data_IF_388773979624
#
_entry.id   IF_388773979624
#
_cell.length_a   1.000
_cell.length_b   1.000
_cell.length_c   1.000
_cell.angle_alpha   90.00
_cell.angle_beta   90.00
_cell.angle_gamma   90.00
#
_symmetry.space_group_name_H-M   'P 1'
#
loop_
_entity.id
_entity.type
_entity.pdbx_description
1 polymer ?
#
# COMPACT_ATOMS: atom_id res chain seq x y z
N UNK A 1 -18.66 -1.65 0.96
CA UNK A 1 -18.43 -1.84 2.03
C UNK A 1 -18.09 -1.25 3.09
N UNK A 2 -18.59 -1.09 4.27
CA UNK A 2 -18.47 -0.54 5.30
C UNK A 2 -16.76 -0.46 5.79
N UNK A 3 -16.38 0.45 6.82
CA UNK A 3 -14.49 -0.05 7.00
C UNK A 3 -14.43 -1.30 8.01
N UNK A 4 -15.39 -1.35 8.90
CA UNK A 4 -15.60 -2.71 10.10
C UNK A 4 -15.85 -4.41 9.17
N UNK A 5 -16.44 -3.79 8.12
CA UNK A 5 -16.83 -5.46 7.52
C UNK A 5 -15.24 -5.52 7.19
N UNK A 6 -14.77 -4.55 6.24
CA UNK A 6 -13.58 -4.52 5.04
C UNK A 6 -12.11 -5.12 6.27
N UNK A 7 -12.21 -4.50 7.48
CA UNK A 7 -11.41 -4.66 8.67
C UNK A 7 -11.83 -5.98 8.91
N UNK A 8 -12.99 -6.81 9.37
CA UNK A 8 -13.21 -8.26 9.49
C UNK A 8 -12.86 -9.18 8.38
N UNK A 9 -12.82 -8.74 7.09
CA UNK A 9 -12.34 -9.59 6.19
C UNK A 9 -10.88 -10.11 5.90
N UNK A 10 -10.15 -8.76 6.54
CA UNK A 10 -8.67 -8.68 6.07
C UNK A 10 -7.80 -9.10 7.35
N UNK A 11 -9.03 -9.65 8.46
CA UNK A 11 -8.37 -10.31 9.50
C UNK A 11 -8.10 -11.89 9.44
N UNK A 12 -9.16 -12.34 7.94
CA UNK A 12 -8.90 -13.83 7.62
C UNK A 12 -8.20 -14.10 6.21
N UNK A 13 -7.09 -12.98 5.91
CA UNK A 13 -6.01 -13.22 4.63
C UNK A 13 -4.96 -13.91 5.89
N UNK A 14 -4.93 -15.20 5.51
CA UNK A 14 -3.64 -15.88 5.23
C UNK A 14 -1.92 -15.07 5.19
N UNK A 15 -1.18 -15.30 6.12
CA UNK A 15 0.08 -14.27 5.88
C UNK A 15 1.14 -15.07 6.16
N UNK A 16 2.56 -15.43 6.01
CA UNK A 16 3.54 -15.18 5.76
C UNK A 16 3.43 -17.09 6.44
N UNK A 17 4.05 -18.32 6.41
CA UNK A 17 4.18 -18.79 6.78
C UNK A 17 5.67 -18.88 7.53
N UNK A 18 6.92 -18.62 6.49
CA UNK A 18 8.01 -18.76 6.91
C UNK A 18 8.43 -17.44 6.57
N UNK A 19 8.70 -16.58 7.26
CA UNK A 19 8.60 -14.98 7.08
C UNK A 19 10.27 -14.41 6.75
N UNK A 20 10.55 -13.94 5.85
CA UNK A 20 12.12 -13.49 5.36
C UNK A 20 12.18 -12.60 6.07
N UNK A 21 13.28 -12.58 6.78
CA UNK A 21 13.79 -10.99 7.43
C UNK A 21 14.55 -10.31 7.00
N UNK A 22 15.38 -11.12 5.75
CA UNK A 22 16.54 -10.11 4.74
C UNK A 22 15.41 -9.44 3.84
N UNK A 23 14.09 -9.37 3.65
CA UNK A 23 13.43 -8.93 2.91
C UNK A 23 12.41 -8.31 3.65
N UNK A 24 12.65 -7.69 4.83
CA UNK A 24 11.10 -7.24 5.75
C UNK A 24 9.78 -7.94 5.60
N UNK A 25 9.65 -9.15 5.72
CA UNK A 25 8.35 -9.66 5.87
C UNK A 25 7.84 -9.69 6.76
N UNK A 26 6.75 -8.55 6.99
CA UNK A 26 5.77 -8.44 7.94
C UNK A 26 4.47 -7.85 7.51
N UNK A 27 3.00 -8.93 7.94
CA UNK A 27 1.88 -8.83 7.01
C UNK A 27 1.32 -7.00 7.15
N UNK A 28 1.05 -6.14 6.20
CA UNK A 28 0.28 -5.07 6.83
C UNK A 28 -0.90 -5.85 7.62
N UNK A 29 -1.10 -4.99 8.72
CA UNK A 29 -2.52 -5.62 10.08
C UNK A 29 -3.51 -5.11 8.68
N UNK A 30 -4.45 -5.63 9.31
CA UNK A 30 -5.93 -5.90 9.23
C UNK A 30 -6.24 -4.02 9.38
N UNK A 31 -6.24 -3.74 10.08
CA UNK A 31 -6.82 -2.50 10.52
C UNK A 31 -6.03 -1.42 10.23
N UNK A 32 -4.83 -1.52 9.55
CA UNK A 32 -3.79 -0.25 9.20
C UNK A 32 -4.39 -0.39 7.69
N UNK A 33 -4.73 -1.66 6.82
CA UNK A 33 -5.10 -1.89 5.45
C UNK A 33 -6.68 -1.53 5.32
N UNK A 34 -7.24 -2.11 6.20
CA UNK A 34 -8.78 -1.32 6.50
C UNK A 34 -8.97 -0.01 6.19
N UNK A 35 -8.49 0.70 7.16
CA UNK A 35 -8.53 2.30 7.97
C UNK A 35 -7.90 2.67 6.07
N UNK A 36 -6.63 2.15 5.73
CA UNK A 36 -6.22 2.89 4.31
C UNK A 36 -6.80 2.95 3.02
N UNK A 37 -7.20 1.77 2.49
CA UNK A 37 -8.23 1.13 1.77
C UNK A 37 -9.71 1.64 1.51
N UNK A 38 -10.20 2.12 2.85
CA UNK A 38 -11.74 2.70 3.20
C UNK A 38 -11.32 3.95 2.66
N UNK A 39 -10.58 4.70 3.25
CA UNK A 39 -10.39 6.32 2.72
C UNK A 39 -9.58 6.45 1.42
N UNK A 40 -8.96 5.52 0.96
CA UNK A 40 -8.45 5.78 -0.86
C UNK A 40 -10.03 5.74 -1.37
N UNK A 41 -10.91 4.78 -1.34
CA UNK A 41 -11.93 4.20 -1.87
C UNK A 41 -12.78 5.21 -1.64
N UNK A 42 -13.33 5.69 -0.42
CA UNK A 42 -14.67 6.44 -0.61
C UNK A 42 -14.20 8.44 -0.09
N UNK A 43 -12.85 8.26 -0.44
CA UNK A 43 -12.61 10.12 -0.47
C UNK A 43 -12.16 10.44 -0.91
N UNK A 44 -10.89 9.80 -2.47
CA UNK A 44 -10.40 10.03 -3.12
C UNK A 44 -10.97 8.86 -4.41
N UNK A 45 -11.55 8.49 -4.42
CA UNK A 45 -12.46 7.21 -5.46
C UNK A 45 -11.37 6.78 -6.48
N UNK A 46 -10.03 6.07 -5.76
CA UNK A 46 -9.03 6.06 -6.45
C UNK A 46 -8.96 4.28 -6.66
N UNK A 47 -10.04 3.42 -5.88
CA UNK A 47 -10.03 1.96 -5.90
C UNK A 47 -10.98 1.06 -7.23
N UNK A 48 -12.18 2.01 -6.57
CA UNK A 48 -13.40 1.57 -7.46
C UNK A 48 -13.31 1.62 -8.89
N UNK A 49 -13.24 0.22 -9.57
CA UNK A 49 -12.78 0.36 -11.75
C UNK A 49 -11.49 0.92 -11.88
N UNK A 50 -10.69 0.30 -11.08
CA UNK A 50 -9.47 1.30 -11.40
C UNK A 50 -8.46 -0.19 -11.55
N UNK A 51 -7.46 0.19 -12.42
CA UNK A 51 -6.18 -1.01 -12.42
C UNK A 51 -5.15 -0.10 -10.99
N UNK A 52 -5.23 -1.33 -10.31
CA UNK A 52 -4.40 -0.66 -9.09
C UNK A 52 -3.12 -2.10 -9.27
N UNK A 53 -1.60 -1.40 -8.81
CA UNK A 53 -0.59 -2.23 -8.65
C UNK A 53 -0.42 -2.00 -6.88
N UNK A 54 -0.11 -3.26 -6.28
CA UNK A 54 0.52 -3.59 -4.98
C UNK A 54 1.72 -3.60 -5.29
N UNK A 55 2.75 -2.76 -4.63
CA UNK A 55 4.10 -3.31 -4.67
C UNK A 55 4.94 -3.66 -3.73
N UNK A 56 5.61 -5.07 -3.15
CA UNK A 56 5.97 -5.75 -2.42
C UNK A 56 4.27 -6.49 -1.81
N UNK A 57 3.60 -6.95 -2.43
CA UNK A 57 2.57 -7.04 -2.33
C UNK A 57 2.35 -8.35 -1.14
N UNK A 58 3.70 -8.61 -0.69
CA UNK A 58 3.41 -10.46 0.18
C UNK A 58 2.35 -11.23 -0.17
N UNK A 59 1.59 -11.81 1.03
CA UNK A 59 0.49 -11.87 1.26
C UNK A 59 -0.66 -11.62 0.41
N UNK A 60 -0.30 -10.47 0.19
CA UNK A 60 -1.82 -10.03 -0.44
C UNK A 60 -3.05 -9.09 0.11
N UNK A 61 -2.69 -9.02 1.58
CA UNK A 61 -3.70 -8.07 2.48
C UNK A 61 -4.56 -6.77 1.69
N UNK A 62 -3.56 -5.87 0.99
CA UNK A 62 -3.94 -4.82 0.30
C UNK A 62 -4.81 -5.37 -0.92
N UNK A 63 -4.15 -6.05 -1.40
CA UNK A 63 -4.53 -6.16 -3.03
C UNK A 63 -5.34 -6.93 -2.80
N UNK A 64 -6.10 -7.94 -1.75
CA UNK A 64 -7.44 -8.49 -1.52
C UNK A 64 -8.24 -7.07 -1.16
N UNK A 65 -8.30 -6.34 -0.16
CA UNK A 65 -8.79 -5.31 0.32
C UNK A 65 -8.91 -4.61 -0.76
N UNK A 66 -8.75 -4.13 -2.08
CA UNK A 66 -9.03 -3.40 -3.05
C UNK A 66 -9.15 -3.83 -4.07
N UNK A 67 -9.48 -5.39 -4.17
CA UNK A 67 -10.49 -6.06 -4.65
C UNK A 67 -11.93 -6.37 -4.51
N UNK A 68 -11.83 -6.89 -3.34
CA UNK A 68 -13.15 -6.25 -2.30
C UNK A 68 -13.56 -4.88 -2.32
N UNK A 69 -13.24 -4.00 -2.71
CA UNK A 69 -13.34 -2.41 -2.81
C UNK A 69 -13.53 -2.36 -4.30
N UNK A 70 -14.07 -3.30 -5.12
CA UNK A 70 -14.43 -3.39 -6.51
C UNK A 70 -13.34 -2.77 -7.48
N UNK A 71 -12.12 -3.06 -7.26
CA UNK A 71 -11.09 -2.68 -8.38
C UNK A 71 -11.50 -3.48 -9.38
N UNK A 72 -11.05 -2.64 -10.26
CA UNK A 72 -11.49 -2.95 -11.96
C UNK A 72 -10.29 -4.56 -12.11
N UNK A 73 -8.89 -4.22 -11.22
CA UNK A 73 -8.10 -5.20 -11.53
C UNK A 73 -6.92 -4.91 -10.64
N UNK A 74 -6.40 -5.82 -9.53
CA UNK A 74 -5.22 -5.09 -8.79
C UNK A 74 -3.97 -6.66 -8.86
N UNK A 75 -3.00 -6.04 -9.47
CA UNK A 75 -1.93 -6.29 -10.03
C UNK A 75 -0.94 -6.52 -8.81
N UNK A 76 -0.71 -7.61 -8.19
CA UNK A 76 0.68 -7.75 -7.50
C UNK A 76 2.15 -8.31 -6.98
N UNK A 77 3.03 -7.22 -6.95
CA UNK A 77 4.20 -7.27 -7.37
C UNK A 77 4.76 -7.91 -6.18
N UNK A 78 5.61 -8.97 -6.09
CA UNK A 78 7.16 -9.63 -5.26
C UNK A 78 8.13 -10.42 -5.68
N UNK A 79 9.01 -10.30 -4.82
CA UNK A 79 10.37 -10.87 -5.43
C UNK A 79 9.80 -12.16 -4.50
N UNK A 80 9.07 -12.43 -3.75
CA UNK A 80 9.05 -13.80 -2.84
C UNK A 80 8.04 -14.60 -3.27
N UNK A 81 8.53 -15.67 -3.81
CA UNK A 81 7.36 -16.77 -4.44
C UNK A 81 6.64 -17.16 -4.01
N UNK A 82 7.05 -18.06 -2.37
CA UNK A 82 6.44 -18.10 -1.47
C UNK A 82 5.19 -17.65 -1.07
N UNK A 83 5.53 -16.00 -0.44
CA UNK A 83 4.55 -15.16 -0.28
C UNK A 83 2.86 -15.01 -1.45
N UNK A 84 3.49 -15.17 -2.43
CA UNK A 84 2.56 -15.02 -3.97
C UNK A 84 1.84 -16.13 -3.93
N UNK A 85 2.38 -17.79 -3.39
CA UNK A 85 1.66 -18.35 -3.47
C UNK A 85 0.57 -18.55 -2.17
N UNK A 86 1.26 -17.89 -1.11
CA UNK A 86 0.15 -17.63 -0.36
C UNK A 86 -1.17 -16.28 -0.42
N UNK A 87 -0.88 -15.66 -1.01
CA UNK A 87 -1.85 -14.43 -1.94
C UNK A 87 -2.32 -15.21 -2.60
N UNK A 88 -1.95 -16.68 -3.40
CA UNK A 88 -2.89 -17.39 -4.54
C UNK A 88 -3.78 -17.78 -3.59
N UNK A 89 -3.48 -18.51 -2.90
CA UNK A 89 -4.47 -19.44 -1.55
C UNK A 89 -5.37 -18.52 -1.29
N UNK A 90 -5.31 -17.43 -0.91
CA UNK A 90 -6.24 -16.23 -0.21
C UNK A 90 -7.09 -15.47 -1.50
N UNK A 91 -6.91 -15.11 -2.55
CA UNK A 91 -7.58 -15.18 -3.93
C UNK A 91 -8.52 -15.96 -4.22
N UNK A 92 -7.89 -17.28 -4.42
CA UNK A 92 -8.74 -18.37 -4.45
C UNK A 92 -10.06 -18.45 -3.01
N UNK A 93 -9.37 -18.90 -2.06
CA UNK A 93 -10.74 -18.76 -0.88
C UNK A 93 -12.06 -17.43 -0.61
N UNK A 94 -11.26 -16.42 -1.22
CA UNK A 94 -12.17 -14.45 -0.87
C UNK A 94 -13.00 -14.96 -2.28
N UNK A 95 -12.27 -15.69 -3.20
CA UNK A 95 -13.38 -15.96 -4.90
C UNK A 95 -13.13 -14.57 -5.33
N UNK A 96 -12.08 -14.09 -5.79
CA UNK A 96 -11.38 -12.65 -6.15
C UNK A 96 -11.05 -13.40 -7.36
N UNK A 97 -11.90 -12.92 -8.32
CA UNK A 97 -11.38 -13.27 -10.28
C UNK A 97 -10.44 -11.73 -10.38
N UNK A 98 -10.75 -10.28 -9.96
CA UNK A 98 -9.82 -9.43 -10.13
C UNK A 98 -8.84 -9.10 -9.42
N UNK A 99 -7.88 -10.01 -9.50
CA UNK A 99 -5.99 -10.10 -8.88
C UNK A 99 -4.98 -10.89 -9.90
N UNK A 100 -4.66 -10.27 -9.98
CA UNK A 100 -2.99 -10.60 -11.04
C UNK A 100 -1.79 -11.12 -10.01
N UNK A 101 -0.77 -11.60 -10.00
CA UNK A 101 0.20 -11.68 -9.80
C UNK A 101 1.52 -11.71 -10.88
N UNK A 102 2.66 -10.68 -9.88
CA UNK A 102 4.06 -10.72 -10.96
C UNK A 102 4.62 -11.18 -10.40
N UNK A 103 5.66 -12.49 -10.20
CA UNK A 103 6.69 -12.44 -9.68
C UNK A 103 8.27 -11.16 -9.90
N UNK A 104 8.54 -10.62 -9.14
CA UNK A 104 9.56 -9.80 -10.19
C UNK A 104 10.50 -9.17 -8.61
N UNK A 105 11.60 -8.72 -8.85
CA UNK A 105 12.73 -8.02 -8.16
C UNK A 105 12.10 -6.43 -8.53
N UNK A 106 11.62 -5.91 -7.79
CA UNK A 106 11.23 -3.95 -8.17
C UNK A 106 12.28 -3.48 -8.32
N UNK A 107 13.39 -3.63 -7.88
CA UNK A 107 14.99 -3.13 -7.81
C UNK A 107 15.76 -3.16 -9.47
N UNK A 108 14.81 -4.72 -10.19
CA UNK A 108 15.74 -4.88 -11.44
C UNK A 108 14.61 -4.69 -12.19
N UNK A 109 13.30 -4.47 -11.81
CA UNK A 109 12.04 -4.15 -12.99
C UNK A 109 12.25 -2.57 -13.81
N UNK A 110 12.25 -3.03 -15.14
CA UNK A 110 11.90 -2.13 -16.40
C UNK A 110 10.78 -1.25 -15.72
N UNK A 111 11.02 -0.58 -14.45
CA UNK A 111 9.65 0.59 -14.48
C UNK A 111 9.42 1.43 -15.32
N UNK A 112 9.96 1.76 -16.77
CA UNK A 112 9.76 1.97 -17.65
C UNK A 112 8.53 1.78 -18.79
N UNK A 113 8.64 0.01 -18.45
CA UNK A 113 7.92 -0.58 -19.21
C UNK A 113 6.15 -0.35 -18.96
N UNK A 114 6.35 0.26 -17.46
CA UNK A 114 5.06 0.26 -16.93
C UNK A 114 4.73 1.49 -16.76
N UNK A 115 5.27 2.67 -17.36
CA UNK A 115 5.14 4.34 -17.17
C UNK A 115 3.38 4.39 -17.31
N UNK A 116 3.14 4.98 -16.11
CA UNK A 116 1.71 5.41 -16.29
C UNK A 116 0.51 4.32 -16.49
N UNK A 117 0.72 2.78 -16.24
CA UNK A 117 0.25 1.71 -16.59
C UNK A 117 -0.73 1.87 -15.63
N UNK A 118 -1.05 1.90 -14.08
CA UNK A 118 -2.00 1.94 -13.43
C UNK A 118 -2.29 3.22 -12.94
N UNK A 119 -3.48 3.29 -12.78
CA UNK A 119 -4.35 4.05 -12.37
C UNK A 119 -4.46 4.89 -10.97
N UNK A 120 -3.54 3.92 -9.66
CA UNK A 120 -3.50 3.73 -8.20
C UNK A 120 -2.10 2.83 -8.13
N UNK A 121 -1.25 3.55 -7.36
CA UNK A 121 -0.24 2.31 -7.09
C UNK A 121 -0.46 2.35 -5.73
N UNK A 122 -0.68 1.22 -4.30
CA UNK A 122 -0.26 0.92 -3.40
C UNK A 122 0.56 0.26 -2.63
N UNK A 123 1.11 0.51 -1.53
CA UNK A 123 2.23 -0.19 -1.01
C UNK A 123 2.20 0.07 0.88
N UNK A 124 2.97 -1.42 1.01
CA UNK A 124 3.72 -1.10 2.21
C UNK A 124 4.83 -1.62 2.20
N UNK A 125 6.06 -0.62 1.72
CA UNK A 125 7.26 -0.95 1.02
C UNK A 125 8.43 -1.78 2.16
N UNK A 126 9.30 -2.77 2.29
CA UNK A 126 10.08 -2.57 3.04
C UNK A 126 11.03 -1.24 3.55
N UNK A 127 11.08 -0.95 4.73
CA UNK A 127 11.28 0.24 5.64
C UNK A 127 12.89 0.05 5.11
N UNK A 128 13.53 -0.74 4.83
CA UNK A 128 15.15 -0.27 4.32
C UNK A 128 16.04 -0.21 5.87
N UNK A 129 15.62 -1.27 7.05
CA UNK A 129 16.12 -1.11 7.77
C UNK A 129 17.38 -2.05 7.61
N UNK A 130 18.33 -1.51 8.18
CA UNK A 130 19.82 -1.95 7.87
C UNK A 130 20.27 -2.53 7.19
N UNK A 131 20.07 -3.40 6.42
CA UNK A 131 20.81 -3.94 5.20
C UNK A 131 20.01 -3.90 3.85
N UNK A 132 19.19 -3.39 4.19
CA UNK A 132 18.15 -2.71 2.72
C UNK A 132 18.26 -0.94 2.87
N UNK A 133 19.24 -0.14 2.69
CA UNK A 133 18.83 1.08 3.40
C UNK A 133 18.42 1.81 2.11
N UNK A 134 17.46 2.84 1.56
CA UNK A 134 16.75 2.81 0.65
C UNK A 134 16.16 2.56 -0.54
N UNK A 135 15.89 0.78 0.33
CA UNK A 135 14.84 0.08 -0.45
C UNK A 135 13.36 0.73 -0.47
N UNK A 136 12.91 1.41 0.21
CA UNK A 136 11.57 2.45 0.40
C UNK A 136 11.68 3.08 -0.36
N UNK A 137 12.88 3.81 -1.08
CA UNK A 137 12.87 5.04 -2.09
C UNK A 137 12.91 4.47 -3.48
N UNK A 138 13.43 3.47 -3.54
CA UNK A 138 13.30 2.38 -4.83
C UNK A 138 11.84 1.97 -5.16
N UNK A 139 11.14 1.20 -4.37
CA UNK A 139 9.58 1.52 -4.47
C UNK A 139 9.11 2.39 -4.50
N UNK A 140 9.20 3.67 -4.21
CA UNK A 140 8.71 4.75 -4.26
C UNK A 140 8.72 5.37 -5.74
N UNK A 141 10.01 5.23 -6.05
CA UNK A 141 10.47 5.93 -7.39
C UNK A 141 9.90 4.72 -8.20
N UNK A 142 10.13 3.30 -8.58
CA UNK A 142 9.00 2.62 -9.25
C UNK A 142 7.45 2.88 -9.30
N UNK A 143 7.11 3.38 -8.29
CA UNK A 143 5.09 3.45 -8.13
C UNK A 143 5.25 4.73 -8.59
N UNK A 144 6.20 6.09 -8.64
CA UNK A 144 5.69 6.82 -9.37
C UNK A 144 5.82 6.97 -10.48
N UNK A 145 6.82 6.29 -11.02
CA UNK A 145 6.69 6.18 -12.71
C UNK A 145 5.46 5.21 -13.64
N UNK A 146 5.48 4.13 -12.42
CA UNK A 146 3.84 3.33 -12.57
C UNK A 146 2.69 4.01 -12.76
N UNK A 147 2.62 4.78 -11.51
CA UNK A 147 1.30 5.87 -11.27
C UNK A 147 0.97 6.57 -12.87
N UNK A 148 -0.42 6.20 -12.83
CA UNK A 148 -1.00 7.76 -13.72
C UNK A 148 -1.45 9.03 -12.85
N UNK A 149 -2.08 8.37 -12.01
CA UNK A 149 -3.18 9.38 -10.95
C UNK A 149 -2.15 9.38 -9.46
N UNK A 150 -1.95 8.55 -8.82
CA UNK A 150 -1.99 8.75 -7.20
C UNK A 150 -1.44 7.31 -6.99
N UNK A 151 -0.79 7.74 -5.96
CA UNK A 151 0.26 6.77 -4.67
C UNK A 151 0.16 6.90 -3.57
N UNK A 152 0.10 5.82 -2.74
CA UNK A 152 -0.15 5.23 -1.49
C UNK A 152 1.02 4.14 -0.62
N UNK A 153 1.66 5.28 0.03
CA UNK A 153 2.70 4.22 0.46
C UNK A 153 3.01 4.54 1.79
N UNK A 154 2.96 3.25 3.03
CA UNK A 154 3.16 3.28 4.38
C UNK A 154 4.47 3.63 4.80
N UNK A 155 5.15 4.56 5.45
CA UNK A 155 6.23 4.57 5.95
C UNK A 155 6.48 4.79 7.24
N UNK A 156 7.28 4.55 8.44
CA UNK A 156 7.52 4.64 9.28
C UNK A 156 7.90 6.22 9.09
N UNK A 157 7.66 7.10 10.61
CA UNK A 157 7.77 8.32 11.25
C UNK A 157 9.25 8.98 11.39
N UNK A 158 10.12 8.45 10.88
CA UNK A 158 11.44 9.25 11.00
C UNK A 158 11.74 9.62 10.25
N UNK A 159 11.26 9.32 8.88
CA UNK A 159 11.78 9.81 7.82
C UNK A 159 10.60 11.17 6.75
N UNK A 160 10.29 12.09 7.98
CA UNK A 160 10.10 13.31 7.64
C UNK A 160 10.98 14.26 6.66
N UNK A 161 12.08 13.98 6.54
CA UNK A 161 12.94 14.84 5.36
C UNK A 161 12.82 14.24 3.97
N UNK A 162 13.09 12.77 3.45
CA UNK A 162 12.35 11.53 3.17
C UNK A 162 11.44 12.18 1.78
N UNK A 163 10.71 12.35 2.86
CA UNK A 163 9.17 13.11 2.77
C UNK A 163 8.70 14.30 2.19
N UNK A 164 9.85 15.14 2.60
CA UNK A 164 9.50 16.56 1.65
C UNK A 164 10.16 16.64 0.03
N UNK A 165 11.77 15.58 0.14
CA UNK A 165 12.13 15.40 -1.50
C UNK A 165 11.91 14.77 -2.22
N UNK A 166 10.71 13.65 -1.65
CA UNK A 166 9.62 12.95 -2.52
C UNK A 166 8.62 13.61 -2.88
N UNK A 167 7.93 14.61 -2.16
CA UNK A 167 6.53 15.75 -2.57
C UNK A 167 7.57 16.08 -3.55
N UNK A 168 8.62 17.23 -3.33
CA UNK A 168 8.90 17.85 -4.61
C UNK A 168 8.99 17.23 -6.02
N UNK A 169 9.75 15.78 -5.75
CA UNK A 169 9.74 14.81 -6.46
C UNK A 169 8.48 14.22 -7.58
N UNK A 170 7.62 14.37 -7.15
CA UNK A 170 6.26 14.47 -7.22
C UNK A 170 5.29 15.40 -8.35
N UNK A 171 6.10 16.54 -7.56
CA UNK A 171 5.35 17.67 -8.35
C UNK A 171 6.56 17.96 -9.51
N UNK A 172 7.39 17.58 -9.33
CA UNK A 172 8.26 17.47 -10.85
C UNK A 172 7.19 16.81 -11.54
N UNK A 173 7.53 15.78 -11.31
CA UNK A 173 6.94 14.65 -12.66
C UNK A 173 5.27 14.86 -13.08
N UNK A 174 4.49 15.80 -12.63
CA UNK A 174 3.12 16.35 -13.14
C UNK A 174 2.13 15.32 -12.32
N UNK A 175 2.26 14.42 -11.53
CA UNK A 175 1.16 13.56 -10.60
C UNK A 175 0.51 14.88 -9.68
N UNK A 176 -0.73 14.53 -10.15
CA UNK A 176 -1.93 15.55 -8.99
C UNK A 176 -2.18 15.33 -8.30
N UNK A 177 -1.76 13.61 -7.31
CA UNK A 177 -2.02 13.13 -6.37
C UNK A 177 -0.82 12.14 -6.19
N UNK A 178 -0.69 11.58 -4.74
CA UNK A 178 -0.60 11.55 -2.86
C UNK A 178 0.43 11.11 -2.55
N UNK A 179 0.33 10.83 -1.27
CA UNK A 179 1.72 9.45 -0.57
C UNK A 179 1.22 9.30 0.71
N UNK A 180 0.30 8.01 1.23
CA UNK A 180 0.02 7.87 2.72
C UNK A 180 0.69 7.76 3.84
N UNK A 181 1.28 8.87 4.06
CA UNK A 181 2.93 7.70 5.34
C UNK A 181 2.09 7.96 6.59
N UNK A 182 1.89 6.48 7.14
CA UNK A 182 1.62 5.84 8.16
C UNK A 182 2.60 6.09 9.49
N UNK A 183 2.17 6.57 10.84
CA UNK A 183 2.93 6.36 12.30
C UNK A 183 1.27 5.92 12.98
N UNK A 184 2.57 4.73 13.36
CA UNK A 184 1.86 3.72 14.06
C UNK A 184 1.64 3.84 15.93
N UNK A 185 1.23 4.85 15.55
CA UNK A 185 1.30 6.23 17.24
C UNK A 185 -0.48 6.34 17.68
N UNK A 186 -1.36 6.78 16.33
CA UNK A 186 -2.71 7.38 17.29
C UNK A 186 -3.75 6.92 16.47
N UNK A 187 -5.17 6.51 17.45
CA UNK A 187 -6.41 6.30 16.82
C UNK A 187 -7.36 6.45 15.42
N UNK A 188 -8.19 5.19 14.56
CA UNK A 188 -8.10 5.57 13.47
C UNK A 188 -9.24 7.32 13.05
N UNK A 189 -10.23 7.16 13.69
CA UNK A 189 -11.05 7.81 13.41
C UNK A 189 -10.61 9.60 13.38
N UNK A 190 -9.48 10.04 14.09
CA UNK A 190 -8.50 11.12 13.73
C UNK A 190 -7.77 10.92 12.31
N UNK A 191 -7.47 9.57 11.97
CA UNK A 191 -6.40 9.32 10.22
C UNK A 191 -8.10 10.08 9.42
N UNK A 192 -9.08 9.25 9.27
CA UNK A 192 -10.21 9.17 8.44
C UNK A 192 -10.07 11.32 8.80
N UNK A 193 -10.99 11.90 9.81
CA UNK A 193 -10.96 13.21 9.96
C UNK A 193 -9.86 14.01 9.47
N UNK A 194 -8.47 13.68 9.65
CA UNK A 194 -7.58 14.92 9.19
C UNK A 194 -7.68 14.41 7.46
N UNK A 195 -7.37 12.95 7.30
CA UNK A 195 -7.25 13.23 5.73
C UNK A 195 -8.04 13.90 4.83
N UNK A 196 -9.66 13.63 5.54
CA UNK A 196 -10.29 14.79 5.17
C UNK A 196 -10.77 16.54 4.90
N UNK A 197 -9.97 16.56 6.40
CA UNK A 197 -9.98 18.30 6.67
C UNK A 197 -8.97 18.93 5.52
N UNK A 198 -7.31 17.98 5.89
CA UNK A 198 -6.63 18.22 5.33
C UNK A 198 -6.66 18.49 3.65
N UNK A 199 -7.58 17.52 3.13
CA UNK A 199 -7.80 17.28 1.65
C UNK A 199 -8.48 18.95 1.41
N UNK A 200 -9.07 19.51 1.78
CA UNK A 200 -10.07 20.79 1.69
C UNK A 200 -8.39 21.57 1.78
N UNK A 201 -7.90 21.83 1.97
CA UNK A 201 -6.51 23.07 2.00
C UNK A 201 -5.22 23.26 1.99
N UNK A 202 -5.00 22.01 1.13
CA UNK A 202 -3.98 21.72 0.93
C UNK A 202 -3.37 20.45 -0.88
N UNK A 203 -2.36 21.19 -1.45
CA UNK A 203 -2.18 19.73 -2.35
C UNK A 203 -1.06 18.75 -2.23
N UNK A 204 -0.81 18.77 -0.82
CA UNK A 204 0.15 17.74 -0.27
C UNK A 204 -0.29 17.30 0.70
N UNK A 205 0.08 16.18 1.56
CA UNK A 205 -0.60 15.24 2.18
C UNK A 205 -0.12 14.06 3.34
N UNK A 206 0.36 14.31 4.13
CA UNK A 206 0.98 13.57 5.43
C UNK A 206 -0.25 12.93 6.40
N UNK A 207 -0.71 11.75 6.33
CA UNK A 207 -1.98 10.91 7.13
C UNK A 207 -1.27 9.65 8.10
N UNK A 208 -0.98 10.55 9.63
CA UNK A 208 -0.78 9.86 10.52
C UNK A 208 -2.22 8.38 10.67
N UNK A 209 -1.81 7.20 11.16
CA UNK A 209 -2.95 6.42 10.97
C UNK A 209 -2.26 5.30 12.28
N UNK A 210 -3.17 4.46 13.07
CA UNK A 210 -2.97 3.94 14.25
C UNK A 210 -2.24 2.53 14.22
N UNK A 211 -1.65 2.17 15.38
CA UNK A 211 -1.14 0.93 15.07
C UNK A 211 -2.15 0.34 16.52
N UNK A 212 -2.33 -0.91 16.70
CA UNK A 212 -2.92 -1.56 18.31
C UNK A 212 -1.61 -1.58 18.79
N UNK A 213 -1.65 -1.17 20.33
CA UNK A 213 -0.85 -1.43 21.01
C UNK A 213 -0.85 -2.79 21.62
N UNK A 214 0.20 -3.78 21.53
CA UNK A 214 0.09 -4.97 21.73
C UNK A 214 0.71 -4.53 23.75
N UNK A 215 -0.13 -4.31 24.22
CA UNK A 215 0.16 -4.51 25.73
C UNK A 215 1.04 -5.98 26.06
N UNK A 216 2.00 -5.74 26.30
CA UNK A 216 2.55 -6.86 27.33
C UNK A 216 2.41 -8.48 27.29
N UNK A 217 3.27 -9.18 26.59
CA UNK A 217 4.10 -9.99 27.16
C UNK A 217 5.11 -10.84 26.62
#
# INVERSE_FOLDING_TARGET
>A
MKLKELESCLQQVDTFEEPKILLEQYPTSAHIAACMLYTIHNTFDDIEAKLVADLGCGCGVLSIGAAMLEAGLCVGFDIDNDALDVFRRNADEFELSNVDLVQCDLCCLKTEDYRHSFDTVIMNPPFGTKHNQGMDMKFLRAAITMAKKAVYSLHKTSTREVSQELSLSCQRLGLSQFILFVDYSHPCSLFISQAINEHQNNDNFFYPVPAHTKEGK
#
